data_IF_898171478587
#
_entry.id   IF_898171478587
#
_cell.length_a   1.000
_cell.length_b   1.000
_cell.length_c   1.000
_cell.angle_alpha   90.00
_cell.angle_beta   90.00
_cell.angle_gamma   90.00
#
_symmetry.space_group_name_H-M   'P 1'
#
loop_
_entity.id
_entity.type
_entity.pdbx_description
1 polymer ?
#
# COMPACT_ATOMS: atom_id res chain seq x y z
N UNK A 1 19.87 4.58 -2.93
CA UNK A 1 18.97 5.23 -3.86
C UNK A 1 18.64 3.75 -4.69
N UNK A 2 17.78 2.91 -4.74
CA UNK A 2 17.97 1.65 -5.39
C UNK A 2 16.93 2.30 -7.04
N UNK A 3 17.90 2.59 -7.82
CA UNK A 3 17.12 2.90 -9.21
C UNK A 3 16.29 1.61 -10.13
N UNK A 4 15.03 2.19 -10.23
CA UNK A 4 13.57 1.00 -10.54
C UNK A 4 12.74 1.76 -11.28
N UNK A 5 11.87 1.53 -11.99
CA UNK A 5 10.24 2.18 -12.76
C UNK A 5 9.46 1.02 -11.43
N UNK A 6 8.18 2.54 -11.45
CA UNK A 6 6.95 1.71 -10.36
C UNK A 6 5.90 0.51 -10.89
N UNK A 7 5.29 -0.26 -10.27
CA UNK A 7 4.14 -1.02 -10.33
C UNK A 7 3.55 -0.86 -11.77
N UNK A 8 2.74 0.27 -11.68
CA UNK A 8 2.13 0.71 -12.77
C UNK A 8 2.83 0.83 -14.07
N UNK A 9 3.98 0.75 -14.46
CA UNK A 9 4.78 1.19 -15.34
C UNK A 9 5.25 -0.45 -15.84
N UNK A 10 5.75 -0.97 -14.84
CA UNK A 10 6.36 -2.01 -15.45
C UNK A 10 6.12 -3.37 -13.88
N UNK A 11 5.55 -4.36 -14.03
CA UNK A 11 5.15 -5.76 -13.75
C UNK A 11 6.24 -5.87 -12.72
N UNK A 12 6.48 -6.24 -11.48
CA UNK A 12 7.37 -7.11 -10.42
C UNK A 12 7.84 -8.67 -11.50
N UNK A 13 9.05 -8.64 -11.64
CA UNK A 13 9.90 -10.21 -12.00
C UNK A 13 8.95 -10.90 -11.24
N UNK A 14 8.28 -11.92 -12.22
CA UNK A 14 7.32 -13.24 -11.24
C UNK A 14 8.25 -14.36 -10.19
N UNK A 15 9.72 -13.97 -10.42
CA UNK A 15 10.43 -14.68 -10.15
C UNK A 15 10.67 -14.45 -8.65
N UNK A 16 9.95 -13.17 -8.10
CA UNK A 16 10.33 -12.09 -7.24
C UNK A 16 9.16 -12.25 -6.07
N UNK A 17 8.16 -13.36 -6.26
CA UNK A 17 7.19 -13.16 -5.80
C UNK A 17 7.49 -13.94 -4.19
N UNK A 18 8.48 -15.53 -4.38
CA UNK A 18 8.77 -15.45 -3.26
C UNK A 18 9.56 -15.06 -2.37
N UNK A 19 10.68 -14.51 -2.85
CA UNK A 19 10.99 -13.66 -2.01
C UNK A 19 10.68 -12.31 -1.17
N UNK A 20 9.67 -11.52 -1.90
CA UNK A 20 9.05 -10.40 -1.48
C UNK A 20 7.82 -10.89 -0.59
N UNK A 21 7.10 -12.29 -0.71
CA UNK A 21 6.10 -12.47 0.34
C UNK A 21 6.90 -12.85 1.16
N UNK A 22 8.02 -13.27 1.62
CA UNK A 22 9.07 -14.02 3.06
C UNK A 22 9.13 -12.80 3.89
N UNK A 23 9.52 -11.32 2.78
CA UNK A 23 10.09 -10.20 3.32
C UNK A 23 8.87 -9.49 4.08
N UNK A 24 7.62 -9.40 3.63
CA UNK A 24 6.90 -9.10 3.91
C UNK A 24 6.13 -9.37 5.04
N UNK A 25 6.42 -10.95 5.26
CA UNK A 25 6.17 -11.76 6.39
C UNK A 25 7.26 -11.49 7.71
N UNK A 26 8.05 -11.12 7.47
CA UNK A 26 9.25 -11.34 8.25
C UNK A 26 8.98 -9.66 8.73
N UNK A 27 8.12 -8.51 8.51
CA UNK A 27 7.72 -7.37 9.07
C UNK A 27 6.21 -7.16 9.85
N UNK A 28 5.60 -8.14 8.89
CA UNK A 28 4.31 -8.72 9.65
C UNK A 28 3.89 -8.99 10.91
N UNK A 29 3.49 -8.09 11.92
CA UNK A 29 2.99 -8.42 13.02
C UNK A 29 1.81 -8.54 12.91
N UNK A 30 0.85 -9.62 13.34
CA UNK A 30 -0.94 -9.71 13.53
C UNK A 30 -1.11 -8.95 14.14
N UNK A 31 -2.58 -8.60 13.97
CA UNK A 31 -3.46 -7.42 14.65
C UNK A 31 -3.93 -8.23 16.42
N UNK A 32 -3.41 -7.59 17.66
CA UNK A 32 -3.54 -7.97 18.59
C UNK A 32 -5.87 -8.07 18.45
N UNK A 33 -5.54 -8.89 19.64
CA UNK A 33 -7.51 -8.97 19.83
C UNK A 33 -7.81 -7.94 20.42
N UNK A 34 -7.43 -7.15 20.93
CA UNK A 34 -8.14 -5.62 21.50
C UNK A 34 -7.80 -4.41 20.52
N UNK A 35 -7.25 -4.80 19.27
CA UNK A 35 -6.81 -3.71 18.42
C UNK A 35 -8.15 -2.96 18.45
N UNK A 36 -8.32 -1.66 18.11
CA UNK A 36 -9.94 -0.77 18.20
C UNK A 36 -9.71 -1.40 16.36
N UNK A 37 -11.16 -1.30 16.49
CA UNK A 37 -11.81 -1.35 14.71
C UNK A 37 -11.15 -0.12 13.58
N UNK A 38 -11.19 -0.80 12.48
CA UNK A 38 -10.53 0.66 11.86
C UNK A 38 -11.76 0.63 10.46
N UNK A 39 -12.55 1.68 10.37
CA UNK A 39 -13.67 1.83 9.50
C UNK A 39 -12.98 1.60 8.28
N UNK A 40 -11.40 1.81 7.59
CA UNK A 40 -11.01 1.60 7.04
C UNK A 40 -10.00 0.27 6.25
N UNK A 41 -10.35 -0.33 7.11
CA UNK A 41 -9.27 -1.39 6.96
C UNK A 41 -10.79 -2.68 5.89
N UNK A 42 -9.83 -3.44 5.07
CA UNK A 42 -10.57 -4.44 4.52
C UNK A 42 -11.92 -4.01 3.76
N UNK A 43 -11.71 -2.53 3.38
CA UNK A 43 -12.96 -2.19 2.61
C UNK A 43 -12.49 -1.97 1.01
N UNK A 44 -13.19 -2.30 0.28
CA UNK A 44 -13.02 -2.00 -1.58
C UNK A 44 -11.89 -1.07 -1.36
N UNK A 45 -10.90 -0.37 -2.53
CA UNK A 45 -10.28 0.51 -2.86
C UNK A 45 -11.18 1.86 -3.58
N UNK A 46 -11.57 0.91 -4.58
CA UNK A 46 -12.46 2.24 -5.29
C UNK A 46 -13.49 2.92 -3.95
N UNK A 47 -13.84 2.33 -2.97
CA UNK A 47 -15.10 3.04 -1.97
C UNK A 47 -14.24 4.34 -1.11
N UNK A 48 -12.46 3.84 -1.46
CA UNK A 48 -11.73 4.93 -0.91
C UNK A 48 -11.50 6.45 -1.71
N UNK A 49 -11.18 6.03 -3.09
CA UNK A 49 -10.70 6.74 -4.21
C UNK A 49 -11.29 8.41 -3.64
N UNK A 50 -11.88 8.68 -3.93
CA UNK A 50 -12.47 10.12 -4.03
C UNK A 50 -11.82 10.63 -2.71
N UNK A 51 -11.81 9.92 -1.40
CA UNK A 51 -11.00 10.65 -0.05
C UNK A 51 -9.97 10.68 -0.51
N UNK A 52 -9.03 9.67 -1.07
CA UNK A 52 -7.61 10.05 -1.43
C UNK A 52 -7.43 10.37 -2.28
N UNK A 53 -8.16 10.90 -3.36
CA UNK A 53 -7.69 11.69 -3.98
C UNK A 53 -7.70 13.16 -3.91
N UNK A 54 -8.82 13.79 -3.26
CA UNK A 54 -8.79 14.99 -2.13
C UNK A 54 -7.80 15.41 -1.46
N UNK A 55 -6.95 14.26 -0.70
CA UNK A 55 -6.11 14.55 -0.15
C UNK A 55 -4.73 14.38 -0.51
N UNK A 56 -4.06 14.08 -1.62
CA UNK A 56 -3.25 13.92 -2.75
C UNK A 56 -3.61 15.49 -3.62
N UNK A 57 -4.53 16.13 -3.54
CA UNK A 57 -5.00 17.04 -4.51
C UNK A 57 -4.65 18.33 -3.37
N UNK A 58 -4.61 18.26 -1.81
CA UNK A 58 -3.50 19.55 -1.32
C UNK A 58 -2.39 19.39 -1.76
N UNK A 59 -1.63 18.29 -1.53
CA UNK A 59 0.03 18.04 -1.66
C UNK A 59 0.30 18.61 -2.88
N UNK A 60 -0.28 18.87 -3.90
CA UNK A 60 -0.10 19.26 -5.60
C UNK A 60 0.56 21.21 -5.50
N UNK A 61 -0.58 21.38 -4.47
CA UNK A 61 -0.69 22.98 -4.59
C UNK A 61 0.04 23.16 -3.39
N UNK A 62 1.15 23.26 -2.97
CA UNK A 62 2.30 23.61 -2.06
C UNK A 62 4.02 23.63 -2.61
N UNK A 63 3.69 23.15 -4.13
CA UNK A 63 4.80 23.37 -4.84
C UNK A 63 4.54 24.52 -5.72
#
# INVERSE_FOLDING_TARGET
MVRGVTANQQEPDQNQAQRFAAFLRSLHRPTPPNAPSNPFRGVPLYRQAASIEERTWIERLWC
#
